data_IF_619310401334
#
_entry.id   IF_619310401334
#
_cell.length_a   1.000
_cell.length_b   1.000
_cell.length_c   1.000
_cell.angle_alpha   90.00
_cell.angle_beta   90.00
_cell.angle_gamma   90.00
#
_symmetry.space_group_name_H-M   'P 1'
#
loop_
_entity.id
_entity.type
_entity.pdbx_description
1 polymer ?
#
# COMPACT_ATOMS: atom_id res chain seq x y z
N UNK A 1 12.02 -34.88 -36.88
CA UNK A 1 12.07 -33.60 -36.54
C UNK A 1 11.94 -33.42 -35.14
N UNK A 2 12.37 -33.27 -33.74
CA UNK A 2 12.42 -33.19 -32.55
C UNK A 2 12.54 -31.85 -32.22
N UNK A 3 11.19 -30.83 -32.20
CA UNK A 3 12.12 -30.16 -31.21
C UNK A 3 10.78 -30.14 -30.46
N UNK A 4 11.07 -30.85 -29.11
CA UNK A 4 10.20 -30.68 -27.69
C UNK A 4 10.11 -29.11 -27.47
N UNK A 5 9.12 -27.87 -27.50
CA UNK A 5 9.24 -26.70 -26.57
C UNK A 5 9.40 -27.78 -24.69
N UNK A 6 10.81 -27.21 -24.67
CA UNK A 6 11.09 -27.37 -22.87
C UNK A 6 10.37 -26.17 -22.05
N UNK A 7 9.31 -26.64 -21.93
CA UNK A 7 8.33 -25.62 -21.47
C UNK A 7 8.48 -26.23 -19.96
N UNK A 8 9.75 -25.95 -19.31
CA UNK A 8 10.54 -25.50 -17.94
C UNK A 8 9.20 -23.98 -17.91
N UNK A 9 7.86 -24.67 -17.00
CA UNK A 9 7.27 -23.78 -16.12
C UNK A 9 8.03 -23.81 -15.29
N UNK A 10 9.00 -22.94 -14.96
CA UNK A 10 9.38 -22.56 -13.54
C UNK A 10 8.44 -21.84 -12.73
N UNK A 11 7.90 -22.60 -11.93
CA UNK A 11 6.83 -21.91 -11.01
C UNK A 11 7.03 -20.37 -10.75
N UNK A 12 6.59 -18.97 -11.48
CA UNK A 12 7.11 -18.17 -11.56
C UNK A 12 6.29 -17.62 -9.87
N UNK A 13 7.58 -17.45 -8.79
CA UNK A 13 7.46 -17.08 -7.47
C UNK A 13 6.27 -15.68 -7.97
N UNK A 14 5.38 -15.35 -7.19
CA UNK A 14 4.67 -14.41 -7.42
C UNK A 14 5.60 -12.97 -6.82
N UNK A 15 5.15 -11.69 -8.07
CA UNK A 15 6.12 -10.78 -7.63
C UNK A 15 6.04 -10.24 -6.04
N UNK A 16 7.20 -9.94 -5.64
CA UNK A 16 7.51 -9.32 -4.59
C UNK A 16 6.42 -8.25 -4.27
N UNK A 17 5.29 -8.44 -3.36
CA UNK A 17 4.70 -7.07 -2.69
C UNK A 17 5.29 -6.09 -1.64
N UNK A 18 4.27 -5.06 -1.26
CA UNK A 18 4.79 -4.76 0.06
C UNK A 18 4.47 -5.40 1.23
N UNK A 19 5.32 -5.43 2.20
CA UNK A 19 4.64 -6.02 3.32
C UNK A 19 5.42 -7.21 3.06
N UNK A 20 5.36 -7.79 2.31
CA UNK A 20 6.40 -8.79 2.39
C UNK A 20 7.98 -8.63 2.88
N UNK A 21 8.11 -9.91 4.05
CA UNK A 21 9.49 -10.20 4.58
C UNK A 21 10.08 -11.30 3.75
N UNK A 22 11.44 -10.52 3.41
CA UNK A 22 12.41 -10.56 2.25
C UNK A 22 13.64 -11.34 3.15
N UNK A 23 14.41 -11.76 2.35
CA UNK A 23 15.96 -11.99 2.91
C UNK A 23 17.19 -12.01 1.79
N UNK A 24 18.32 -11.79 1.95
CA UNK A 24 19.20 -11.58 0.72
C UNK A 24 19.20 -13.27 0.57
N UNK A 25 19.54 -13.55 -0.78
CA UNK A 25 19.56 -15.34 -0.88
C UNK A 25 20.99 -15.62 -1.16
N UNK A 26 21.97 -14.49 -1.37
CA UNK A 26 23.21 -14.36 -1.44
C UNK A 26 23.96 -14.51 -0.17
N UNK A 27 23.55 -14.00 0.77
CA UNK A 27 23.50 -13.82 2.10
C UNK A 27 22.46 -14.62 3.07
N UNK A 28 23.38 -16.25 3.53
CA UNK A 28 22.54 -16.83 4.77
C UNK A 28 22.22 -16.22 6.07
N UNK A 29 23.26 -15.42 6.37
CA UNK A 29 23.48 -14.90 7.73
C UNK A 29 22.64 -12.97 7.77
N UNK A 30 21.99 -12.97 6.69
CA UNK A 30 21.56 -11.43 6.46
C UNK A 30 19.85 -11.71 7.31
N UNK A 31 19.75 -9.90 7.89
CA UNK A 31 18.79 -9.82 8.39
C UNK A 31 17.31 -10.20 7.64
N UNK A 32 16.08 -10.23 8.51
CA UNK A 32 15.14 -10.26 7.98
C UNK A 32 14.75 -8.99 7.25
N UNK A 33 14.36 -8.10 6.26
CA UNK A 33 14.00 -6.88 5.55
C UNK A 33 12.49 -7.38 5.18
N UNK A 34 12.26 -5.64 5.06
CA UNK A 34 10.46 -5.84 4.94
C UNK A 34 10.87 -5.07 3.60
N UNK A 35 9.36 -5.33 2.47
CA UNK A 35 9.72 -4.42 1.17
C UNK A 35 8.66 -2.86 1.64
N UNK A 36 9.26 -2.40 1.60
CA UNK A 36 8.26 -0.74 1.85
C UNK A 36 8.11 -0.60 0.71
N UNK A 37 8.55 -0.81 -0.61
CA UNK A 37 8.25 -0.23 -1.68
C UNK A 37 8.91 -0.65 -3.20
N UNK A 38 7.86 -0.92 -3.72
CA UNK A 38 8.11 -1.45 -5.13
C UNK A 38 7.82 -0.72 -6.76
N UNK A 39 8.80 0.87 -6.48
CA UNK A 39 8.96 1.14 -7.74
C UNK A 39 9.27 0.13 -9.06
N UNK A 40 8.48 0.38 -10.31
CA UNK A 40 8.43 0.20 -11.68
C UNK A 40 9.36 0.65 -12.51
N UNK A 41 11.00 0.63 -11.78
CA UNK A 41 12.28 1.74 -12.32
C UNK A 41 13.17 0.62 -12.04
N UNK A 42 13.86 0.45 -13.22
CA UNK A 42 15.08 -0.27 -13.51
C UNK A 42 16.07 -0.01 -12.20
N UNK A 43 17.25 -0.86 -12.08
CA UNK A 43 18.19 -0.85 -11.34
C UNK A 43 19.55 0.20 -12.09
N UNK A 44 19.25 0.13 -13.11
CA UNK A 44 20.32 1.02 -13.87
C UNK A 44 19.40 2.80 -13.94
N UNK A 45 18.09 2.90 -13.25
CA UNK A 45 17.31 4.36 -13.48
C UNK A 45 17.77 4.31 -12.07
N UNK A 46 17.56 3.82 -11.32
CA UNK A 46 17.49 3.79 -9.39
C UNK A 46 18.66 4.31 -8.77
N UNK A 47 18.61 5.67 -8.66
CA UNK A 47 19.52 6.73 -7.79
C UNK A 47 19.95 6.63 -6.61
N UNK A 48 20.52 5.89 -5.90
CA UNK A 48 21.47 6.00 -4.51
C UNK A 48 22.31 7.26 -4.64
N UNK A 49 21.92 7.81 -2.83
CA UNK A 49 23.14 9.05 -2.40
C UNK A 49 24.07 8.02 -1.31
N UNK A 50 25.94 8.00 -2.30
CA UNK A 50 26.36 7.93 -1.31
C UNK A 50 27.30 8.64 -0.80
N UNK A 51 28.46 8.54 0.19
CA UNK A 51 28.95 9.77 0.58
C UNK A 51 29.74 10.34 -0.16
N UNK A 52 30.33 9.81 -1.00
CA UNK A 52 31.30 10.47 -2.32
C UNK A 52 30.49 10.62 -3.54
N UNK A 53 28.78 10.82 -3.48
CA UNK A 53 28.21 11.04 -4.53
C UNK A 53 27.12 10.94 -4.76
N UNK A 54 26.30 10.91 -5.92
CA UNK A 54 25.17 10.00 -6.40
C UNK A 54 25.66 9.11 -7.48
N UNK A 55 25.13 7.72 -7.19
CA UNK A 55 25.46 6.48 -7.77
C UNK A 55 24.30 5.75 -8.56
N UNK A 56 23.48 4.84 -9.42
CA UNK A 56 22.89 4.14 -10.08
C UNK A 56 22.97 2.76 -8.79
N UNK A 57 21.86 2.39 -8.64
CA UNK A 57 21.67 0.70 -7.85
C UNK A 57 22.66 -0.63 -8.88
N UNK A 58 22.63 -0.42 -10.33
CA UNK A 58 23.87 -0.86 -10.96
C UNK A 58 24.88 -1.10 -11.21
N UNK A 59 25.04 0.55 -11.42
CA UNK A 59 26.40 0.97 -11.12
C UNK A 59 27.37 0.60 -9.94
N UNK A 60 26.51 0.91 -8.90
CA UNK A 60 26.94 0.46 -7.59
C UNK A 60 27.05 -1.14 -7.08
N UNK A 61 26.49 -2.02 -7.47
CA UNK A 61 26.24 -3.19 -7.91
C UNK A 61 26.28 -4.04 -9.19
N UNK A 62 27.44 -4.22 -9.67
CA UNK A 62 27.24 -4.30 -10.93
C UNK A 62 26.87 -6.04 -11.33
N UNK A 63 26.72 -6.47 -10.16
CA UNK A 63 26.11 -8.02 -10.41
C UNK A 63 25.12 -8.34 -10.36
N UNK A 64 24.06 -6.87 -10.51
CA UNK A 64 22.64 -6.63 -10.40
C UNK A 64 22.72 -6.60 -12.02
N UNK A 65 20.95 -7.07 -12.55
CA UNK A 65 20.85 -7.34 -13.72
C UNK A 65 20.13 -5.78 -13.79
N UNK A 66 20.76 -4.79 -15.31
CA UNK A 66 20.62 -3.34 -14.72
C UNK A 66 18.65 -2.74 -15.32
N UNK A 67 18.75 -4.36 -15.95
CA UNK A 67 16.80 -3.93 -16.56
C UNK A 67 16.27 -4.23 -15.53
N UNK A 68 16.31 -5.11 -14.19
CA UNK A 68 16.12 -4.85 -13.22
C UNK A 68 14.74 -4.33 -13.28
N UNK A 69 13.77 -4.63 -12.20
CA UNK A 69 13.15 -3.49 -11.36
C UNK A 69 14.04 -3.73 -10.01
N UNK A 70 13.78 -2.56 -9.31
CA UNK A 70 14.23 -2.09 -8.15
C UNK A 70 12.85 -2.83 -6.69
N UNK A 71 13.28 -3.43 -5.97
CA UNK A 71 12.55 -3.65 -4.58
C UNK A 71 13.29 -2.96 -3.37
N UNK A 72 12.54 -1.74 -2.72
CA UNK A 72 12.97 -0.95 -1.84
C UNK A 72 12.75 -1.97 -0.50
N UNK A 73 14.04 -2.25 0.29
CA UNK A 73 13.43 -3.19 1.67
C UNK A 73 14.34 -2.10 2.59
N UNK A 74 13.46 -2.32 3.97
CA UNK A 74 14.03 -1.71 5.39
C UNK A 74 14.03 -2.98 6.55
N UNK A 75 15.26 -2.54 6.81
CA UNK A 75 15.50 -4.15 7.89
C UNK A 75 14.83 -3.85 8.51
N UNK A 76 13.95 -5.12 9.27
CA UNK A 76 12.65 -5.51 10.36
C UNK A 76 13.36 -4.65 11.48
N UNK A 77 14.26 -4.55 12.18
CA UNK A 77 14.93 -4.43 13.59
C UNK A 77 14.73 -2.58 13.76
N UNK A 78 15.75 -1.63 12.45
CA UNK A 78 15.59 -0.58 12.49
C UNK A 78 14.09 -0.16 11.81
N UNK A 79 13.52 -0.59 10.96
CA UNK A 79 11.59 -0.40 10.40
C UNK A 79 11.26 0.15 12.36
N UNK A 80 11.29 -1.45 12.89
CA UNK A 80 10.84 -1.49 14.02
C UNK A 80 10.79 -0.25 15.16
N UNK A 81 11.76 -0.12 15.28
CA UNK A 81 12.57 0.78 16.22
C UNK A 81 12.25 2.32 15.94
N UNK A 82 12.35 2.69 14.32
CA UNK A 82 12.17 3.75 13.91
C UNK A 82 10.57 4.07 13.84
N UNK A 83 9.91 3.20 13.03
CA UNK A 83 8.41 3.12 12.93
C UNK A 83 7.42 2.20 13.35
N UNK A 84 7.38 1.93 14.34
CA UNK A 84 6.61 0.79 15.17
C UNK A 84 5.37 0.53 14.31
N UNK A 85 4.31 1.95 14.22
CA UNK A 85 3.67 1.81 13.46
C UNK A 85 3.62 1.26 12.15
N UNK A 86 4.42 0.99 11.35
CA UNK A 86 4.52 0.51 9.93
C UNK A 86 4.44 -1.06 10.00
N UNK A 87 4.87 -1.81 11.24
CA UNK A 87 4.68 -3.04 11.56
C UNK A 87 3.30 -3.75 11.62
N UNK A 88 2.56 -2.37 12.19
CA UNK A 88 0.88 -2.67 11.88
C UNK A 88 0.25 -2.20 11.17
N UNK A 89 0.65 -1.78 9.96
CA UNK A 89 0.31 -0.93 8.71
C UNK A 89 -0.08 -2.03 7.60
N UNK A 90 -0.61 -1.98 6.60
CA UNK A 90 -1.30 -2.30 5.50
C UNK A 90 -0.68 -1.76 4.39
N UNK A 91 -0.22 -0.47 4.23
CA UNK A 91 0.10 0.48 3.62
C UNK A 91 1.59 0.65 3.21
N UNK A 92 1.99 0.42 1.39
CA UNK A 92 3.57 0.93 1.00
C UNK A 92 3.86 2.42 1.95
N UNK A 93 4.89 2.19 2.24
CA UNK A 93 5.60 3.50 2.62
C UNK A 93 5.88 4.65 1.81
N UNK A 94 5.06 5.56 1.20
CA UNK A 94 5.74 6.56 0.41
C UNK A 94 7.63 6.90 0.56
N UNK A 95 8.13 6.52 -0.79
CA UNK A 95 9.46 6.82 -0.86
C UNK A 95 10.11 8.05 0.07
N UNK A 96 9.37 9.11 -0.23
CA UNK A 96 9.84 10.44 0.72
C UNK A 96 9.73 10.02 1.92
N UNK A 97 8.70 9.02 3.11
CA UNK A 97 8.92 9.35 4.20
C UNK A 97 9.81 7.49 4.65
N UNK A 98 10.20 7.14 3.38
CA UNK A 98 11.56 6.01 4.18
C UNK A 98 12.76 7.24 4.10
N UNK A 99 12.88 8.50 3.86
CA UNK A 99 14.25 9.04 4.21
C UNK A 99 14.92 9.17 5.66
N UNK A 100 13.85 8.57 6.39
CA UNK A 100 14.43 8.50 8.09
C UNK A 100 15.09 6.90 8.66
N UNK A 101 14.70 6.04 7.22
CA UNK A 101 15.40 4.88 7.43
C UNK A 101 16.28 4.50 6.13
N UNK A 102 17.33 3.80 6.99
CA UNK A 102 18.53 2.96 5.96
C UNK A 102 17.45 1.96 4.99
N UNK A 103 17.00 2.35 4.17
CA UNK A 103 16.52 1.82 2.54
C UNK A 103 17.59 1.14 1.73
N UNK A 104 17.18 -0.60 1.14
CA UNK A 104 17.88 -0.84 -0.07
C UNK A 104 17.48 -1.14 -0.90
N UNK A 105 17.96 -0.88 -1.92
CA UNK A 105 17.62 -1.16 -3.24
C UNK A 105 18.16 -2.76 -3.77
N UNK A 106 17.40 -3.47 -3.77
CA UNK A 106 17.43 -4.74 -4.46
C UNK A 106 16.56 -5.25 -5.84
N UNK A 107 17.04 -6.35 -6.90
CA UNK A 107 16.87 -6.55 -7.60
C UNK A 107 15.29 -8.03 -7.45
N UNK A 108 14.13 -8.07 -7.47
CA UNK A 108 13.05 -9.27 -6.56
C UNK A 108 13.74 -10.84 -6.88
N UNK A 109 14.99 -10.66 -7.90
CA UNK A 109 15.02 -12.36 -8.26
C UNK A 109 16.53 -12.40 -7.25
N UNK A 110 17.27 -11.56 -6.30
CA UNK A 110 17.83 -11.58 -5.17
C UNK A 110 17.77 -11.65 -3.67
N UNK A 111 16.39 -11.76 -4.24
CA UNK A 111 15.32 -11.57 -2.53
C UNK A 111 14.64 -12.94 -2.57
N UNK A 112 14.81 -13.67 -1.50
CA UNK A 112 13.62 -14.93 -1.07
C UNK A 112 12.92 -14.36 -0.15
N UNK A 113 11.13 -13.97 -0.34
CA UNK A 113 10.50 -14.52 0.28
C UNK A 113 9.94 -14.82 0.96
N UNK A 114 10.25 -14.82 2.54
CA UNK A 114 10.25 -15.93 3.95
C UNK A 114 9.14 -15.57 4.73
N UNK A 115 8.32 -14.62 4.51
CA UNK A 115 6.90 -14.03 5.46
C UNK A 115 6.19 -13.22 4.47
N UNK A 116 4.98 -12.87 4.32
CA UNK A 116 4.20 -11.83 4.58
C UNK A 116 3.78 -11.19 5.78
N UNK A 117 3.57 -10.29 5.89
CA UNK A 117 3.12 -9.28 6.95
C UNK A 117 1.60 -9.08 6.48
N UNK A 118 0.65 -10.01 6.65
CA UNK A 118 -0.68 -9.83 6.85
C UNK A 118 -1.11 -9.21 8.22
N UNK A 119 -2.03 -7.87 8.27
CA UNK A 119 -2.58 -7.18 9.57
C UNK A 119 -3.63 -8.86 9.53
N UNK A 120 -3.51 -9.35 11.63
CA UNK A 120 -4.28 -9.90 11.61
C UNK A 120 -5.58 -9.57 11.15
N UNK A 121 -6.40 -10.49 10.15
CA UNK A 121 -7.22 -11.24 11.12
C UNK A 121 -7.03 -12.24 11.85
N UNK A 122 -7.67 -12.23 13.02
CA UNK A 122 -7.57 -13.15 14.56
C UNK A 122 -7.28 -14.49 14.04
N UNK A 123 -6.22 -15.00 13.28
CA UNK A 123 -5.70 -16.41 13.25
C UNK A 123 -5.14 -16.85 14.75
N UNK A 124 -6.22 -16.87 15.76
CA UNK A 124 -5.92 -17.64 17.18
C UNK A 124 -5.73 -19.14 16.38
N UNK A 125 -4.18 -19.96 16.33
CA UNK A 125 -4.34 -20.65 15.68
C UNK A 125 -2.80 -21.35 15.52
N UNK A 126 -2.02 -21.26 16.20
CA UNK A 126 -0.86 -21.93 16.37
C UNK A 126 -0.42 -21.84 18.04
N UNK A 127 -0.75 -21.98 18.80
CA UNK A 127 -0.31 -22.54 20.04
C UNK A 127 -0.37 -24.21 19.58
N UNK A 128 1.29 -24.51 19.52
CA UNK A 128 1.46 -25.66 19.77
C UNK A 128 1.37 -25.80 21.39
N UNK A 129 -0.27 -26.58 21.64
CA UNK A 129 -0.36 -26.81 22.75
C UNK A 129 -0.43 -29.17 22.85
N UNK A 130 0.79 -29.47 23.73
CA UNK A 130 1.05 -31.18 23.78
C UNK A 130 -0.16 -31.57 24.27
N UNK A 131 -1.46 -32.15 23.82
CA UNK A 131 -2.16 -33.37 24.03
C UNK A 131 -2.48 -33.04 25.52
N UNK A 132 -4.33 -32.57 25.82
CA UNK A 132 -5.12 -33.51 26.76
C UNK A 132 -6.83 -32.85 26.29
N UNK A 133 -7.05 -33.34 25.71
CA UNK A 133 -8.97 -33.56 25.85
C UNK A 133 -9.30 -34.55 27.51
N UNK A 134 -10.67 -34.47 27.35
CA UNK A 134 -11.86 -33.48 27.65
C UNK A 134 -12.91 -32.96 28.65
N UNK A 135 -13.70 -32.11 28.52
CA UNK A 135 -15.15 -32.83 28.96
C UNK A 135 -15.38 -31.57 30.36
N UNK A 136 -16.11 -30.75 29.81
CA UNK A 136 -16.90 -29.74 30.53
C UNK A 136 -18.41 -28.91 29.70
N UNK A 137 -19.40 -29.29 29.82
CA UNK A 137 -20.97 -28.84 29.32
C UNK A 137 -21.26 -27.44 29.81
N UNK A 138 -21.63 -26.74 28.83
CA UNK A 138 -22.89 -25.79 28.76
C UNK A 138 -22.17 -24.28 29.65
N UNK A 139 -22.84 -23.38 29.10
CA UNK A 139 -23.94 -22.96 29.25
C UNK A 139 -23.98 -21.47 28.11
N UNK A 140 -25.06 -20.97 27.48
CA UNK A 140 -25.26 -19.84 27.44
C UNK A 140 -24.87 -18.50 27.87
N UNK A 141 -24.23 -17.85 26.93
CA UNK A 141 -24.59 -15.98 26.75
C UNK A 141 -24.69 -15.00 26.02
N UNK A 142 -25.64 -15.39 24.59
CA UNK A 142 -25.86 -14.39 24.21
C UNK A 142 -26.32 -12.82 25.10
N UNK A 143 -25.07 -11.53 25.09
CA UNK A 143 -26.25 -10.96 24.63
C UNK A 143 -25.47 -9.46 23.39
N UNK A 144 -26.15 -9.37 22.39
CA UNK A 144 -26.87 -8.20 22.65
C UNK A 144 -26.02 -6.96 22.87
N UNK A 145 -25.65 -6.25 21.91
CA UNK A 145 -24.90 -4.80 21.77
C UNK A 145 -25.66 -4.53 20.81
N UNK A 146 -26.77 -3.92 20.26
CA UNK A 146 -27.74 -2.68 19.52
C UNK A 146 -26.89 -1.72 19.93
N UNK A 147 -25.42 -1.18 19.35
CA UNK A 147 -25.20 0.41 19.23
C UNK A 147 -25.76 0.98 17.77
N UNK A 148 -27.01 1.69 18.21
CA UNK A 148 -27.07 2.55 17.73
C UNK A 148 -26.28 3.99 17.61
N UNK A 149 -25.70 4.35 16.60
CA UNK A 149 -24.80 5.21 16.14
C UNK A 149 -24.90 5.47 14.09
N UNK A 150 -26.38 6.32 13.96
CA UNK A 150 -26.84 6.67 13.37
C UNK A 150 -25.99 7.98 13.40
N UNK A 151 -24.86 7.68 12.05
CA UNK A 151 -24.68 8.55 11.65
C UNK A 151 -25.24 8.62 10.18
N UNK A 152 -25.51 9.45 10.04
CA UNK A 152 -26.56 9.50 8.71
C UNK A 152 -25.16 9.68 7.14
N UNK A 153 -24.94 8.26 7.18
CA UNK A 153 -23.49 8.17 6.16
C UNK A 153 -24.11 8.59 4.77
N UNK A 154 -24.58 9.60 4.32
CA UNK A 154 -24.71 10.15 3.30
C UNK A 154 -24.08 8.65 1.90
N UNK A 155 -24.91 8.12 1.53
CA UNK A 155 -24.69 7.46 0.02
C UNK A 155 -24.53 8.14 -1.15
N UNK A 156 -24.06 7.52 -1.73
CA UNK A 156 -23.77 7.87 -3.10
C UNK A 156 -25.00 8.50 -4.08
N UNK A 157 -26.02 8.04 -3.13
CA UNK A 157 -27.25 8.16 -3.83
C UNK A 157 -27.85 9.67 -3.29
N UNK A 158 -26.93 10.58 -2.38
CA UNK A 158 -27.63 11.86 -2.28
C UNK A 158 -26.87 12.57 -2.76
N UNK A 159 -25.12 11.94 -3.82
CA UNK A 159 -24.98 12.98 -4.70
C UNK A 159 -25.76 13.28 -5.99
N UNK A 160 -25.60 14.28 -6.71
CA UNK A 160 -25.89 14.53 -8.16
C UNK A 160 -24.96 13.01 -8.98
N UNK A 161 -25.98 12.81 -10.29
CA UNK A 161 -25.53 12.48 -10.77
C UNK A 161 -24.06 12.85 -11.23
N UNK A 162 -23.95 13.94 -11.39
CA UNK A 162 -22.74 14.49 -11.67
C UNK A 162 -21.34 14.76 -10.95
N UNK A 163 -22.03 14.64 -9.39
CA UNK A 163 -20.67 14.51 -8.45
C UNK A 163 -20.44 12.71 -8.21
N UNK A 164 -21.48 11.79 -8.17
CA UNK A 164 -21.16 10.85 -8.12
C UNK A 164 -20.25 10.20 -9.70
N UNK A 165 -20.34 10.78 -10.58
CA UNK A 165 -19.68 10.31 -11.88
C UNK A 165 -18.18 11.05 -11.64
N UNK A 166 -17.83 12.41 -11.31
CA UNK A 166 -16.21 12.61 -10.63
C UNK A 166 -15.97 11.76 -8.90
N UNK A 167 -16.72 11.51 -8.62
CA UNK A 167 -16.00 11.00 -7.47
C UNK A 167 -15.70 9.25 -7.83
N UNK A 168 -16.14 8.53 -8.38
CA UNK A 168 -16.10 7.49 -9.43
C UNK A 168 -14.78 7.91 -10.16
N UNK A 169 -14.63 9.17 -10.96
CA UNK A 169 -13.26 9.87 -11.29
C UNK A 169 -12.39 9.47 -10.52
N UNK A 170 -12.40 10.36 -9.19
CA UNK A 170 -11.64 10.44 -8.25
C UNK A 170 -11.25 8.97 -7.42
N UNK A 171 -12.49 8.06 -7.68
CA UNK A 171 -11.94 7.01 -6.58
C UNK A 171 -11.19 5.98 -7.22
N UNK A 172 -11.25 6.61 -8.94
CA UNK A 172 -10.04 5.24 -9.46
C UNK A 172 -8.42 5.55 -9.17
N UNK A 173 -9.06 6.68 -8.79
CA UNK A 173 -6.94 7.25 -8.24
C UNK A 173 -6.61 7.27 -6.51
N UNK A 174 -7.92 7.25 -5.76
CA UNK A 174 -7.70 8.01 -4.96
C UNK A 174 -8.72 7.30 -3.84
N UNK A 175 -8.66 6.79 -2.56
CA UNK A 175 -10.16 6.34 -1.91
C UNK A 175 -11.04 8.16 -1.63
N UNK A 176 -12.12 8.06 -1.98
CA UNK A 176 -13.04 9.23 -2.20
C UNK A 176 -13.89 8.75 -1.14
N UNK A 177 -13.99 10.09 -0.18
CA UNK A 177 -15.02 10.13 1.30
C UNK A 177 -16.16 11.07 0.42
N UNK A 178 -17.46 10.59 1.02
CA UNK A 178 -18.37 11.68 0.93
C UNK A 178 -19.11 12.49 2.27
N UNK A 179 -18.78 13.58 2.53
CA UNK A 179 -19.32 14.40 3.36
C UNK A 179 -20.43 15.10 3.40
N UNK A 180 -21.38 15.52 4.40
CA UNK A 180 -21.99 17.14 4.25
C UNK A 180 -20.97 18.39 4.89
N UNK A 181 -20.96 18.98 3.99
CA UNK A 181 -20.64 20.63 4.70
C UNK A 181 -21.34 21.72 4.13
N UNK A 182 -21.70 22.74 4.66
CA UNK A 182 -23.11 23.27 4.57
C UNK A 182 -23.93 22.93 4.45
N UNK A 183 -24.48 21.69 4.36
CA UNK A 183 -25.95 21.17 4.48
C UNK A 183 -25.73 20.53 2.90
N UNK A 184 -24.76 20.76 2.22
CA UNK A 184 -24.59 19.80 0.50
C UNK A 184 -23.16 18.96 0.73
N UNK A 185 -23.74 17.92 0.05
CA UNK A 185 -22.75 16.54 -0.01
C UNK A 185 -21.53 17.18 -0.61
N UNK A 186 -20.56 17.06 0.07
CA UNK A 186 -19.12 17.48 -0.83
C UNK A 186 -18.23 16.17 -0.86
N UNK A 187 -17.32 16.00 -1.78
CA UNK A 187 -16.11 15.20 -2.00
C UNK A 187 -14.83 15.05 -1.02
N UNK A 188 -14.63 14.05 0.01
CA UNK A 188 -13.47 14.55 0.51
C UNK A 188 -12.43 13.45 -0.18
N UNK A 189 -11.09 14.14 -0.73
CA UNK A 189 -10.14 13.40 -1.47
C UNK A 189 -9.02 13.57 -1.25
N UNK A 190 -8.21 12.69 -0.68
CA UNK A 190 -6.95 12.31 0.34
C UNK A 190 -6.17 12.03 -0.85
N UNK A 191 -4.96 13.32 -0.85
CA UNK A 191 -4.25 12.84 -2.14
C UNK A 191 -2.68 14.08 -1.18
N UNK A 192 -1.83 13.31 -1.47
CA UNK A 192 -0.54 13.55 -0.89
C UNK A 192 -0.41 13.77 0.58
N UNK A 193 -1.29 12.92 0.83
CA UNK A 193 -1.33 13.08 2.53
C UNK A 193 -2.10 14.28 3.15
N UNK A 194 -2.74 15.46 2.51
CA UNK A 194 -3.83 15.94 2.68
C UNK A 194 -5.59 15.52 1.58
N UNK A 195 -5.94 16.26 3.21
CA UNK A 195 -7.86 15.48 2.30
C UNK A 195 -8.06 17.40 1.80
N UNK A 196 -8.08 17.14 0.56
CA UNK A 196 -9.06 18.16 -0.19
C UNK A 196 -10.67 18.15 0.00
N UNK A 197 -11.27 19.00 -0.05
CA UNK A 197 -12.73 18.82 -0.41
C UNK A 197 -13.26 19.45 -1.35
N UNK A 198 -14.13 18.92 -2.44
CA UNK A 198 -14.74 19.29 -3.74
C UNK A 198 -16.21 19.62 -3.38
N UNK A 199 -16.85 20.89 -3.60
CA UNK A 199 -17.71 21.55 -3.79
C UNK A 199 -18.87 20.85 -4.70
N UNK A 200 -20.12 20.26 -4.67
CA UNK A 200 -21.09 20.64 -5.72
C UNK A 200 -20.81 21.93 -6.79
N UNK A 201 -20.50 22.90 -6.36
CA UNK A 201 -20.09 24.12 -7.26
C UNK A 201 -18.77 23.89 -8.31
N UNK A 202 -18.30 23.29 -7.86
CA UNK A 202 -17.02 23.10 -8.61
C UNK A 202 -15.96 23.53 -7.46
N UNK A 203 -15.85 24.12 -6.91
CA UNK A 203 -15.25 24.65 -5.87
C UNK A 203 -14.36 23.64 -5.08
N UNK A 204 -13.01 23.88 -4.54
CA UNK A 204 -12.21 22.99 -4.23
C UNK A 204 -11.20 23.63 -2.74
N UNK A 205 -11.05 22.99 -1.88
CA UNK A 205 -10.24 23.35 -0.63
C UNK A 205 -9.43 23.55 -1.14
N UNK A 206 -8.59 24.78 -0.34
CA UNK A 206 -6.80 25.17 -0.88
C UNK A 206 -6.37 24.07 -0.73
N UNK A 207 -4.99 23.92 -1.24
CA UNK A 207 -3.80 23.01 -1.48
C UNK A 207 -3.11 23.26 -2.10
N UNK A 208 -2.31 22.04 -2.57
CA UNK A 208 -1.16 21.71 -3.51
C UNK A 208 -1.76 21.49 -4.94
N UNK A 209 -2.69 20.45 -4.68
CA UNK A 209 -3.32 19.77 -5.58
C UNK A 209 -4.48 20.54 -5.93
N UNK A 210 -5.33 21.61 -5.34
CA UNK A 210 -6.36 22.33 -5.21
C UNK A 210 -6.86 22.59 -7.01
N UNK A 211 -6.12 22.74 -7.37
CA UNK A 211 -6.02 23.64 -8.88
C UNK A 211 -6.31 22.49 -10.25
N UNK A 212 -5.74 21.44 -9.79
CA UNK A 212 -5.69 20.19 -10.56
C UNK A 212 -7.20 19.15 -10.37
N UNK A 213 -7.64 19.33 -8.57
CA UNK A 213 -8.85 18.49 -8.54
C UNK A 213 -9.84 19.36 -9.32
N UNK A 214 -9.83 20.76 -9.23
CA UNK A 214 -10.74 21.66 -9.39
C UNK A 214 -10.91 21.51 -10.90
N UNK A 215 -10.10 21.71 -11.85
CA UNK A 215 -9.85 21.51 -13.17
C UNK A 215 -10.65 19.99 -13.51
N UNK A 216 -10.43 19.19 -12.92
CA UNK A 216 -10.89 17.34 -13.50
C UNK A 216 -12.76 18.06 -12.35
N UNK A 217 -12.88 18.44 -11.44
CA UNK A 217 -14.16 19.20 -11.39
C UNK A 217 -15.10 19.91 -12.31
N UNK A 218 -14.49 21.05 -12.60
CA UNK A 218 -14.90 21.25 -13.56
C UNK A 218 -15.51 20.81 -14.93
N UNK A 219 -14.52 19.37 -15.13
CA UNK A 219 -14.82 18.77 -16.20
C UNK A 219 -16.42 17.98 -16.42
N UNK A 220 -16.48 17.62 -15.08
CA UNK A 220 -17.72 16.80 -14.52
C UNK A 220 -19.14 17.58 -13.73
N UNK A 221 -18.92 18.73 -13.49
CA UNK A 221 -19.74 19.72 -12.92
C UNK A 221 -20.10 21.09 -13.86
N UNK A 222 -19.16 21.74 -14.72
CA UNK A 222 -19.72 22.58 -16.01
C UNK A 222 -20.05 21.41 -17.09
N UNK A 223 -20.12 20.36 -16.79
CA UNK A 223 -20.93 19.95 -18.21
C UNK A 223 -21.91 20.02 -18.64
N UNK A 224 -23.10 20.55 -17.52
CA UNK A 224 -24.20 21.19 -17.51
C UNK A 224 -24.76 22.33 -18.24
N UNK A 225 -25.18 21.87 -19.58
CA UNK A 225 -26.04 23.08 -20.16
C UNK A 225 -27.49 22.68 -21.24
#
# INVERSE_FOLDING_TARGET
MSAKADTTDTAREPPLGVLDVVRDREDDEADDAVVVNTPPVAADEWVIHRHDGVTTVADDNPEYDADAEVVVVAFRDELAEARPEFVETTEALPLADTSDLSTYAFPPGRLRRVASICPKDDDEGDTNEPSAEPEGEAAANTPSGEGDEDADVLGPSDLGEDMAALRERLANSTDVKVEEADGEAVLVVPKLGEDHTVFPDGSVSDGPLADRIADLAAEYLEGSE
#
